data_IF_340552129173
#
_entry.id   IF_340552129173
#
_cell.length_a   1.000
_cell.length_b   1.000
_cell.length_c   1.000
_cell.angle_alpha   90.00
_cell.angle_beta   90.00
_cell.angle_gamma   90.00
#
_symmetry.space_group_name_H-M   'P 1'
#
loop_
_entity.id
_entity.type
_entity.pdbx_description
1 polymer ?
#
# COMPACT_ATOMS: atom_id res chain seq x y z
N UNK A 1 1.46 23.22 -6.20
CA UNK A 1 0.28 22.60 -5.18
C UNK A 1 0.78 20.86 -5.72
N UNK A 2 1.97 20.31 -4.67
CA UNK A 2 2.66 19.48 -5.05
C UNK A 2 1.54 18.53 -4.92
N UNK A 3 0.78 17.52 -5.76
CA UNK A 3 0.45 16.55 -5.95
C UNK A 3 1.48 15.57 -5.31
N UNK A 4 0.59 15.35 -3.83
CA UNK A 4 1.44 14.08 -3.37
C UNK A 4 0.36 12.83 -3.23
N UNK A 5 0.77 12.22 -4.56
CA UNK A 5 0.00 10.69 -4.90
C UNK A 5 0.16 10.09 -3.52
N UNK A 6 -0.89 9.51 -3.28
CA UNK A 6 -1.19 8.35 -2.18
C UNK A 6 -0.34 7.01 -2.42
N UNK A 7 0.10 6.45 -3.67
CA UNK A 7 0.85 5.51 -3.80
C UNK A 7 1.05 5.78 -5.38
N UNK A 8 2.58 5.55 -5.45
CA UNK A 8 3.13 5.68 -7.19
C UNK A 8 3.52 4.01 -7.73
N UNK A 9 3.07 3.98 -8.96
CA UNK A 9 3.46 2.58 -9.85
C UNK A 9 4.60 3.03 -10.65
N UNK A 10 6.03 3.04 -10.74
CA UNK A 10 6.73 3.05 -11.99
C UNK A 10 6.34 2.63 -13.19
N UNK A 11 5.67 2.27 -13.80
CA UNK A 11 5.26 1.70 -14.82
C UNK A 11 3.85 2.23 -15.16
N UNK A 12 3.93 2.44 -16.85
CA UNK A 12 4.16 2.25 -17.62
C UNK A 12 5.76 3.53 -17.49
N UNK A 13 7.09 3.85 -17.47
CA UNK A 13 7.68 4.35 -17.73
C UNK A 13 7.36 5.18 -19.45
N UNK A 14 7.97 6.85 -19.04
CA UNK A 14 8.27 7.46 -18.05
C UNK A 14 6.78 8.31 -17.26
N UNK A 15 6.13 7.80 -17.80
CA UNK A 15 4.33 8.54 -17.23
C UNK A 15 3.77 7.16 -16.23
N UNK A 16 4.56 6.96 -15.05
CA UNK A 16 3.75 6.05 -14.02
C UNK A 16 2.96 6.43 -13.53
N UNK A 17 2.44 5.32 -13.10
CA UNK A 17 0.51 5.54 -12.44
C UNK A 17 0.33 6.17 -11.10
N UNK A 18 0.33 7.26 -10.52
CA UNK A 18 -0.57 7.46 -9.14
C UNK A 18 -2.00 7.50 -9.17
N UNK A 19 -2.11 6.70 -7.98
CA UNK A 19 -3.07 6.49 -6.85
C UNK A 19 -3.39 7.40 -6.45
N UNK A 20 -4.79 8.24 -6.04
CA UNK A 20 -4.99 8.71 -5.34
C UNK A 20 -6.56 7.86 -4.85
N UNK A 21 -7.23 9.04 -4.19
CA UNK A 21 -8.19 8.05 -2.74
C UNK A 21 -8.73 7.44 -3.12
N UNK A 22 -9.86 7.49 -4.28
CA UNK A 22 -10.74 6.86 -5.05
C UNK A 22 -10.02 5.20 -5.67
N UNK A 23 -8.72 5.16 -5.79
CA UNK A 23 -8.14 4.25 -6.60
C UNK A 23 -7.59 3.30 -5.33
N UNK A 24 -7.65 3.97 -4.11
CA UNK A 24 -7.56 3.24 -2.25
C UNK A 24 -8.81 2.57 -2.13
N UNK A 25 -9.84 3.08 -2.22
CA UNK A 25 -11.08 2.57 -1.78
C UNK A 25 -11.42 1.08 -2.37
N UNK A 26 -11.21 1.05 -3.87
CA UNK A 26 -11.21 -0.31 -4.63
C UNK A 26 -10.47 -1.27 -4.13
N UNK A 27 -11.22 -1.95 -3.52
CA UNK A 27 -10.37 -3.61 -2.66
C UNK A 27 -9.67 -3.90 -4.12
N UNK A 28 -10.10 -4.51 -5.38
CA UNK A 28 -9.14 -5.07 -6.43
C UNK A 28 -7.94 -4.35 -6.89
N UNK A 29 -7.79 -2.62 -6.89
CA UNK A 29 -6.81 -2.02 -7.04
C UNK A 29 -5.71 -2.16 -6.11
N UNK A 30 -6.40 -1.90 -4.96
CA UNK A 30 -5.22 -2.24 -3.79
C UNK A 30 -4.67 -3.74 -3.95
N UNK A 31 -5.69 -5.35 -3.80
CA UNK A 31 -5.22 -6.41 -4.46
C UNK A 31 -3.96 -5.88 -5.36
N UNK A 32 -4.14 -5.20 -6.60
CA UNK A 32 -3.12 -5.01 -7.57
C UNK A 32 -1.92 -4.41 -7.24
N UNK A 33 -2.26 -2.87 -6.32
CA UNK A 33 -1.10 -2.03 -5.71
C UNK A 33 -0.39 -3.16 -4.75
N UNK A 34 -0.55 -3.85 -4.09
CA UNK A 34 -0.03 -4.74 -3.07
C UNK A 34 0.95 -5.84 -4.16
N UNK A 35 0.77 -6.49 -5.13
CA UNK A 35 1.40 -7.53 -5.80
C UNK A 35 2.67 -6.49 -6.57
N UNK A 36 2.34 -5.11 -7.08
CA UNK A 36 2.96 -4.44 -7.61
C UNK A 36 4.32 -4.00 -6.43
N UNK A 37 3.74 -3.78 -5.33
CA UNK A 37 4.60 -3.36 -4.13
C UNK A 37 6.24 -4.53 -3.53
N UNK A 38 5.30 -5.94 -4.11
CA UNK A 38 5.86 -7.29 -3.78
C UNK A 38 7.14 -6.89 -4.72
N UNK A 39 6.83 -6.97 -5.61
CA UNK A 39 8.03 -6.54 -6.91
C UNK A 39 8.69 -5.30 -7.15
N UNK A 40 8.31 -4.53 -6.07
CA UNK A 40 9.32 -3.76 -6.08
C UNK A 40 8.59 -2.16 -6.97
N UNK A 41 7.40 -2.62 -7.85
CA UNK A 41 7.49 -1.77 -9.02
C UNK A 41 6.45 -0.79 -8.02
N UNK A 42 6.20 -0.52 -7.18
CA UNK A 42 5.14 0.64 -6.68
C UNK A 42 5.29 0.65 -5.15
N UNK A 43 5.44 2.07 -4.40
CA UNK A 43 5.32 2.45 -3.61
C UNK A 43 4.19 3.16 -2.71
N UNK A 44 3.93 2.83 -1.65
CA UNK A 44 2.38 3.58 -0.75
C UNK A 44 3.37 4.48 0.37
N UNK A 45 2.73 5.81 0.20
CA UNK A 45 3.85 6.69 0.88
C UNK A 45 2.32 6.79 2.64
N UNK A 46 3.24 7.45 3.31
CA UNK A 46 2.88 7.64 4.35
C UNK A 46 1.30 7.97 4.60
N UNK A 47 0.93 8.83 3.86
CA UNK A 47 -0.51 8.85 3.63
C UNK A 47 -1.36 8.06 3.24
N UNK A 48 -0.98 7.16 1.90
CA UNK A 48 -1.34 6.39 1.74
C UNK A 48 -2.05 4.96 2.62
N UNK A 49 -1.35 4.87 3.05
CA UNK A 49 -1.16 3.63 4.35
C UNK A 49 -2.22 4.39 5.74
N UNK A 50 -2.12 5.59 5.67
CA UNK A 50 -2.99 5.94 6.87
C UNK A 50 -4.77 5.86 6.32
N UNK A 51 -5.02 6.20 4.88
CA UNK A 51 -6.13 6.11 4.03
C UNK A 51 -6.58 4.69 4.10
N UNK A 52 -5.47 3.81 3.56
CA UNK A 52 -6.22 2.08 3.25
C UNK A 52 -6.09 1.28 5.02
N UNK A 53 -5.84 2.12 5.72
CA UNK A 53 -5.83 1.22 7.20
C UNK A 53 -7.26 1.93 7.96
N UNK A 54 -7.46 3.42 7.43
CA UNK A 54 -8.79 3.91 8.11
C UNK A 54 -10.03 3.58 7.27
N UNK A 55 -9.86 3.16 5.85
CA UNK A 55 -11.21 2.45 5.30
C UNK A 55 -11.17 1.24 4.81
N UNK A 56 -9.99 0.44 5.29
CA UNK A 56 -10.39 -1.20 4.55
C UNK A 56 -10.30 -1.61 6.43
N UNK A 57 -9.31 -0.89 7.33
CA UNK A 57 -9.01 -1.56 8.52
C UNK A 57 -7.68 -2.80 8.57
N UNK A 58 -6.64 -3.00 9.28
CA UNK A 58 -6.07 -4.47 9.16
C UNK A 58 -6.23 -5.62 8.92
N UNK A 59 -7.72 -6.06 9.14
CA UNK A 59 -8.12 -7.37 8.81
C UNK A 59 -8.23 -7.92 7.41
N UNK A 60 -8.69 -6.62 6.76
CA UNK A 60 -9.01 -6.82 4.77
C UNK A 60 -7.80 -6.34 4.51
N UNK A 61 -6.71 -5.33 4.77
CA UNK A 61 -5.44 -5.62 4.57
C UNK A 61 -4.49 -6.92 4.51
N UNK A 62 -4.71 -7.57 5.60
CA UNK A 62 -4.01 -8.51 6.12
C UNK A 62 -4.42 -9.96 4.75
N UNK A 63 -5.73 -10.04 4.59
CA UNK A 63 -6.44 -10.54 3.71
C UNK A 63 -5.61 -10.67 2.56
N UNK A 64 -5.81 -9.22 1.85
CA UNK A 64 -4.78 -9.10 0.49
C UNK A 64 -4.16 -9.28 0.69
N UNK A 65 -2.86 -9.37 1.81
CA UNK A 65 -1.39 -9.20 1.85
C UNK A 65 -1.34 -10.88 1.66
N UNK A 66 -1.97 -11.85 2.63
CA UNK A 66 -1.88 -13.25 2.42
C UNK A 66 -2.08 -13.93 0.64
N UNK A 67 -2.50 -13.07 0.14
CA UNK A 67 -2.90 -13.54 -1.40
C UNK A 67 -1.63 -13.05 -2.37
N UNK A 68 -0.91 -11.38 -2.47
CA UNK A 68 0.18 -10.80 -2.73
C UNK A 68 1.33 -11.62 -2.33
N UNK A 69 1.50 -11.95 -0.73
CA UNK A 69 2.84 -12.54 -0.42
C UNK A 69 3.77 -11.08 -0.38
N UNK A 70 2.64 -9.97 0.00
CA UNK A 70 4.15 -8.87 0.09
C UNK A 70 4.60 -8.73 1.03
N UNK A 71 4.27 -9.19 3.13
CA UNK A 71 4.79 -9.13 3.82
C UNK A 71 4.58 -10.43 4.23
N UNK A 72 5.66 -11.36 4.93
CA UNK A 72 5.78 -12.73 5.31
C UNK A 72 5.94 -12.62 6.65
N UNK A 73 4.36 -12.58 7.28
CA UNK A 73 3.71 -12.68 8.59
C UNK A 73 2.37 -13.64 8.68
N UNK A 74 2.93 -14.83 9.54
CA UNK A 74 2.05 -15.53 9.99
C UNK A 74 0.69 -15.66 10.36
N UNK A 75 0.31 -13.95 11.11
CA UNK A 75 -1.04 -13.59 11.42
C UNK A 75 -0.71 -12.29 11.57
N UNK A 76 -2.45 -11.74 12.04
CA UNK A 76 -2.53 -10.41 11.84
C UNK A 76 -1.96 -9.59 12.51
N UNK A 77 -1.78 -10.07 13.50
CA UNK A 77 -0.77 -9.19 14.73
C UNK A 77 0.35 -9.07 14.36
N UNK A 78 1.17 -9.86 13.86
CA UNK A 78 2.53 -9.51 12.85
C UNK A 78 2.19 -8.65 11.90
N UNK A 79 1.20 -9.11 10.94
CA UNK A 79 0.81 -7.72 9.77
C UNK A 79 0.76 -6.69 10.41
N UNK A 80 -0.29 -6.11 11.59
CA UNK A 80 -0.19 -4.88 11.71
C UNK A 80 1.67 -4.41 12.73
N UNK A 81 2.23 -5.11 13.05
CA UNK A 81 3.18 -4.90 13.63
C UNK A 81 4.43 -4.35 12.53
N UNK A 82 4.00 -5.16 11.20
CA UNK A 82 5.04 -5.08 10.19
C UNK A 82 4.82 -4.09 9.77
N UNK A 83 3.54 -3.62 9.39
CA UNK A 83 2.86 -2.20 9.09
C UNK A 83 3.26 -1.20 9.69
N UNK A 84 2.89 -0.79 10.88
CA UNK A 84 3.21 -0.21 11.68
C UNK A 84 4.78 0.64 11.64
N UNK A 85 5.81 -0.56 11.56
CA UNK A 85 7.23 -0.25 11.56
C UNK A 85 7.83 -0.05 10.52
N UNK A 86 7.13 -0.74 8.98
CA UNK A 86 7.01 -0.22 7.61
C UNK A 86 6.77 1.39 7.57
N UNK A 87 5.19 1.39 8.35
CA UNK A 87 5.19 3.11 7.90
C UNK A 87 6.08 4.37 8.84
N UNK A 88 6.22 3.82 9.50
CA UNK A 88 7.55 4.80 10.45
C UNK A 88 8.42 4.79 9.53
N UNK A 89 9.18 3.67 8.69
CA UNK A 89 10.20 3.90 8.14
C UNK A 89 10.05 4.62 6.83
N UNK A 90 8.92 5.13 6.29
CA UNK A 90 8.64 5.83 5.34
C UNK A 90 8.89 7.43 5.67
N UNK A 91 9.49 8.26 4.55
CA UNK A 91 9.88 9.54 4.69
C UNK A 91 8.95 10.28 5.03
N UNK A 92 8.56 11.53 6.02
CA UNK A 92 7.66 12.68 5.68
C UNK A 92 7.77 13.17 4.74
N UNK A 93 7.37 12.58 3.70
CA UNK A 93 6.79 13.42 2.64
C UNK A 93 6.03 14.60 3.34
#
# INVERSE_FOLDING_TARGET
>A
MDKKWLAYRIYPEPSGTEYQHSNLMDRANVECLFDYCQILEATISRAGWIELIAYHGFQVLYEINEKSGWFDCDNLEEFIFEIESHVDSLPEL
#
